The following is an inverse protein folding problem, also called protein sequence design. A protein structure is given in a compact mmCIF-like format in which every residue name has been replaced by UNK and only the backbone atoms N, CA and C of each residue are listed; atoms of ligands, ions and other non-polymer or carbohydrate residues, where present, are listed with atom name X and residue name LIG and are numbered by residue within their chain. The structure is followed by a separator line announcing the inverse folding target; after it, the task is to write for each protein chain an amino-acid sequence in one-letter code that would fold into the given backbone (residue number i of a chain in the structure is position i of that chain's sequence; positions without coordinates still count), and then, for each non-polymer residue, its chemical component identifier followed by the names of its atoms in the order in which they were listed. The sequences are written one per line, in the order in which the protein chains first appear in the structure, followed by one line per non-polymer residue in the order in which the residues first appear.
data_IF_631470472258
#
_entry.id   IF_631470472258
#
_cell.length_a   1.000
_cell.length_b   1.000
_cell.length_c   1.000
_cell.angle_alpha   90.00
_cell.angle_beta   90.00
_cell.angle_gamma   90.00
#
_symmetry.space_group_name_H-M   'P 1'
#
loop_
_entity.id
_entity.type
_entity.pdbx_description
1 polymer ?
#
# COMPACT_ATOMS: atom_id res chain seq x y z
N UNK A 1 -6.29 2.25 -7.68
CA UNK A 1 -6.39 3.11 -6.30
C UNK A 1 -7.10 2.19 -5.18
N UNK A 2 -6.57 2.03 -4.47
CA UNK A 2 -6.98 1.14 -3.03
C UNK A 2 -8.70 1.60 -3.00
N UNK A 3 -9.61 0.64 -3.16
CA UNK A 3 -10.69 0.71 -2.91
C UNK A 3 -11.37 0.54 -0.82
N UNK A 4 -10.96 1.14 -0.24
CA UNK A 4 -10.84 0.72 1.58
C UNK A 4 -12.38 0.98 1.56
N UNK A 5 -13.50 1.27 0.85
CA UNK A 5 -15.29 0.77 0.66
C UNK A 5 -15.21 -0.70 0.69
N UNK A 6 -14.29 -1.12 -0.72
CA UNK A 6 -14.46 -2.33 -0.66
C UNK A 6 -14.21 -3.59 0.32
N UNK A 7 -13.39 -3.29 1.13
CA UNK A 7 -12.07 -3.83 2.38
C UNK A 7 -13.31 -3.91 3.72
N UNK A 8 -14.24 -2.76 3.50
CA UNK A 8 -15.34 -2.43 4.63
C UNK A 8 -15.88 -3.11 4.05
N UNK A 9 -16.96 -3.62 2.69
CA UNK A 9 -17.81 -4.33 2.65
C UNK A 9 -17.69 -5.53 2.68
N UNK A 10 -16.18 -6.06 2.71
CA UNK A 10 -16.26 -7.53 2.92
C UNK A 10 -15.55 -7.38 4.33
N UNK A 11 -15.44 -6.70 5.23
CA UNK A 11 -15.49 -6.87 6.63
C UNK A 11 -16.76 -6.87 7.22
N UNK A 12 -18.17 -6.40 6.54
CA UNK A 12 -19.28 -6.46 7.12
C UNK A 12 -20.09 -7.63 6.55
N UNK A 13 -19.52 -8.53 5.53
CA UNK A 13 -19.73 -9.84 5.06
C UNK A 13 -19.05 -10.84 6.21
N UNK A 14 -17.91 -10.84 6.28
CA UNK A 14 -17.19 -11.28 7.83
C UNK A 14 -18.03 -11.16 9.17
N UNK A 15 -18.90 -10.10 9.35
CA UNK A 15 -18.99 -9.94 10.54
C UNK A 15 -20.25 -10.09 10.83
N UNK A 16 -21.01 -10.65 9.21
CA UNK A 16 -22.88 -10.54 9.15
C UNK A 16 -23.56 -9.39 9.15
N UNK A 17 -22.62 -8.12 9.03
CA UNK A 17 -23.65 -7.28 8.88
C UNK A 17 -24.11 -6.93 7.44
N UNK A 18 -24.97 -7.50 6.96
CA UNK A 18 -25.22 -7.40 5.25
C UNK A 18 -25.84 -6.31 5.28
N UNK A 19 -26.48 -5.43 5.95
CA UNK A 19 -27.07 -4.55 5.66
C UNK A 19 -26.06 -3.06 5.70
N UNK A 20 -24.87 -2.79 5.90
CA UNK A 20 -24.30 -2.06 5.77
C UNK A 20 -23.24 -2.30 4.57
N UNK A 21 -23.19 -3.31 3.95
CA UNK A 21 -22.54 -3.51 2.64
C UNK A 21 -23.22 -2.79 1.35
N UNK A 22 -22.38 -1.90 0.92
CA UNK A 22 -22.67 -0.92 -0.37
C UNK A 22 -22.42 -1.48 -1.91
N UNK A 23 -21.64 -2.42 -2.04
CA UNK A 23 -21.97 -3.26 -2.95
C UNK A 23 -22.83 -3.97 -3.52
N UNK A 24 -23.80 -3.91 -3.62
CA UNK A 24 -24.72 -5.00 -3.87
C UNK A 24 -24.18 -6.28 -4.93
N UNK A 25 -22.84 -6.32 -5.78
CA UNK A 25 -22.51 -7.23 -6.60
C UNK A 25 -21.95 -8.37 -5.68
N UNK A 26 -21.62 -8.02 -4.31
CA UNK A 26 -20.60 -8.47 -3.68
C UNK A 26 -22.22 -9.59 -3.00
N UNK A 27 -23.31 -8.86 -2.32
CA UNK A 27 -24.04 -9.56 -1.56
C UNK A 27 -24.83 -10.75 -2.82
N UNK A 28 -24.67 -10.26 -4.18
CA UNK A 28 -25.23 -11.80 -5.13
C UNK A 28 -24.35 -12.46 -5.27
N UNK A 29 -23.06 -12.59 -5.46
CA UNK A 29 -22.00 -13.18 -5.49
C UNK A 29 -21.69 -14.10 -4.56
N UNK A 30 -21.81 -13.99 -3.20
CA UNK A 30 -20.93 -14.22 -1.83
C UNK A 30 -22.37 -14.34 -1.29
N UNK A 31 -22.73 -14.92 0.04
CA UNK A 31 -23.51 -15.61 0.46
C UNK A 31 -22.72 -15.18 2.12
N UNK A 32 -21.43 -15.61 2.09
CA UNK A 32 -20.45 -15.84 3.23
C UNK A 32 -18.78 -15.07 2.94
N UNK A 33 -18.32 -14.65 4.35
CA UNK A 33 -17.03 -14.64 3.65
C UNK A 33 -16.00 -16.14 3.80
N UNK A 34 -16.63 -17.33 3.92
CA UNK A 34 -15.78 -18.42 3.60
C UNK A 34 -15.87 -18.53 2.25
N UNK A 35 -16.95 -18.20 1.48
CA UNK A 35 -17.59 -18.67 0.07
C UNK A 35 -16.71 -17.64 -0.87
N UNK A 36 -16.02 -15.83 -0.46
CA UNK A 36 -15.25 -15.18 -0.76
C UNK A 36 -13.86 -15.80 -0.63
N UNK A 37 -13.75 -16.09 0.28
CA UNK A 37 -11.92 -16.80 0.72
C UNK A 37 -11.46 -17.87 -0.41
N UNK A 38 -12.85 -19.03 -0.28
CA UNK A 38 -12.47 -19.98 -1.39
C UNK A 38 -12.28 -19.28 -3.07
N UNK A 39 -13.53 -18.36 -3.27
CA UNK A 39 -13.34 -17.74 -5.13
C UNK A 39 -12.15 -17.14 -5.02
N UNK A 40 -11.66 -16.74 -3.73
CA UNK A 40 -10.62 -15.40 -4.36
C UNK A 40 -9.31 -16.99 -4.27
N UNK A 41 -9.06 -18.04 -3.58
CA UNK A 41 -8.31 -18.84 -3.68
C UNK A 41 -8.32 -19.92 -4.90
N UNK A 42 -9.98 -19.58 -5.82
CA UNK A 42 -9.97 -20.57 -6.72
C UNK A 42 -9.53 -20.01 -7.92
N UNK A 43 -9.86 -18.40 -8.08
CA UNK A 43 -9.56 -17.84 -9.03
C UNK A 43 -8.01 -16.78 -9.47
N UNK A 44 -7.36 -17.04 -7.63
CA UNK A 44 -6.28 -16.69 -7.83
C UNK A 44 -6.22 -15.12 -7.72
N UNK A 45 -7.08 -14.21 -7.81
CA UNK A 45 -7.28 -12.97 -7.65
C UNK A 45 -6.43 -12.00 -7.07
N UNK A 46 -5.29 -11.13 -7.44
CA UNK A 46 -4.61 -10.55 -6.05
C UNK A 46 -5.33 -10.19 -5.51
N UNK A 47 -6.13 -8.96 -5.90
CA UNK A 47 -6.80 -8.39 -4.75
C UNK A 47 -7.72 -8.59 -3.84
N UNK A 48 -8.54 -9.55 -4.27
CA UNK A 48 -9.35 -10.71 -3.30
C UNK A 48 -8.20 -10.89 -2.06
N UNK A 49 -7.56 -12.13 -2.66
CA UNK A 49 -6.48 -12.50 -1.89
C UNK A 49 -5.68 -11.78 -0.97
N UNK A 50 -5.52 -10.41 -1.51
CA UNK A 50 -5.00 -9.55 -0.43
C UNK A 50 -5.88 -9.16 0.72
N UNK A 51 -6.91 -8.87 0.17
CA UNK A 51 -8.46 -8.65 0.94
C UNK A 51 -8.42 -9.37 2.30
N UNK A 52 -8.18 -10.49 1.64
CA UNK A 52 -8.30 -11.80 2.61
C UNK A 52 -7.79 -12.00 3.87
N UNK A 53 -6.16 -11.77 3.30
CA UNK A 53 -5.24 -11.65 3.99
C UNK A 53 -5.35 -10.31 4.97
N UNK A 54 -5.27 -9.43 4.53
CA UNK A 54 -5.59 -8.07 5.41
C UNK A 54 -6.45 -8.44 6.63
N UNK A 55 -8.01 -8.88 6.32
CA UNK A 55 -8.73 -9.06 7.16
C UNK A 55 -8.46 -10.20 7.86
N UNK A 56 -8.08 -11.54 7.66
CA UNK A 56 -6.83 -12.49 8.67
C UNK A 56 -6.46 -11.71 9.74
N UNK A 57 -5.27 -10.74 8.89
CA UNK A 57 -4.04 -10.55 9.69
C UNK A 57 -4.76 -9.34 11.03
N UNK A 58 -5.66 -8.54 10.62
CA UNK A 58 -6.04 -7.53 10.94
C UNK A 58 -7.62 -7.33 11.71
N UNK A 59 -8.09 -7.46 12.91
CA UNK A 59 -9.26 -7.78 13.40
C UNK A 59 -9.70 -6.38 13.37
N UNK A 60 -9.28 -5.42 13.36
CA UNK A 60 -9.35 -3.73 14.13
C UNK A 60 -9.30 -2.90 12.65
N UNK A 61 -9.58 -3.94 11.26
CA UNK A 61 -9.10 -3.09 9.98
C UNK A 61 -10.10 -1.57 10.32
N UNK A 62 -11.84 -1.55 11.12
CA UNK A 62 -12.42 -0.66 10.76
C UNK A 62 -11.45 0.35 11.01
N UNK A 63 -11.35 0.17 12.32
CA UNK A 63 -10.57 1.41 13.40
C UNK A 63 -9.47 1.72 12.85
N UNK A 64 -8.40 0.74 11.81
CA UNK A 64 -7.38 1.43 11.46
C UNK A 64 -7.98 2.39 10.05
N UNK A 65 -8.62 1.71 9.18
CA UNK A 65 -9.50 2.69 8.24
C UNK A 65 -10.01 3.78 8.47
N UNK A 66 -10.80 4.14 9.47
CA UNK A 66 -11.13 5.44 10.66
C UNK A 66 -9.96 6.40 10.71
N UNK A 67 -8.77 5.43 11.09
CA UNK A 67 -8.05 6.51 11.47
C UNK A 67 -7.11 6.67 10.06
N UNK A 68 -6.61 5.94 9.28
CA UNK A 68 -6.08 6.52 8.00
C UNK A 68 -7.06 7.79 7.93
N UNK A 69 -8.43 7.84 7.30
CA UNK A 69 -9.35 8.93 6.86
C UNK A 69 -9.33 10.21 7.54
N UNK A 70 -9.14 9.82 8.69
CA UNK A 70 -9.00 10.82 9.76
C UNK A 70 -8.02 12.01 9.36
N UNK A 71 -6.69 10.83 9.59
CA UNK A 71 -5.07 11.51 9.29
C UNK A 71 -4.93 11.32 8.09
N UNK A 72 -5.72 11.89 6.98
CA UNK A 72 -5.41 11.68 5.27
C UNK A 72 -5.94 13.24 5.03
N UNK A 73 -5.11 14.07 3.94
CA UNK A 73 -6.14 15.50 3.75
C UNK A 73 -5.58 15.34 2.18
N UNK A 74 -6.13 15.99 1.58
CA UNK A 74 -6.02 15.92 0.05
C UNK A 74 -5.15 17.16 -0.38
N UNK A 75 -4.83 17.58 0.86
CA UNK A 75 -3.61 19.14 0.14
C UNK A 75 -2.13 18.79 0.63
N UNK A 76 -1.50 18.34 -0.44
CA UNK A 76 -0.45 18.09 0.16
C UNK A 76 0.44 19.02 0.63
N UNK A 77 0.16 19.99 1.02
CA UNK A 77 1.10 21.11 1.38
C UNK A 77 0.46 21.04 3.18
N UNK A 78 -1.12 20.85 3.51
CA UNK A 78 -0.77 20.45 5.00
C UNK A 78 -0.49 18.87 5.61
N UNK A 79 -0.02 18.19 4.39
CA UNK A 79 0.66 16.73 4.84
C UNK A 79 2.03 16.69 5.97
N UNK A 80 2.06 16.05 6.83
CA UNK A 80 3.09 15.82 7.52
C UNK A 80 3.80 14.75 6.42
N UNK A 81 3.23 14.02 5.89
CA UNK A 81 4.09 12.73 5.23
C UNK A 81 3.11 12.87 4.27
N UNK A 82 3.76 12.28 2.82
CA UNK A 82 2.67 11.80 1.64
C UNK A 82 3.51 10.58 1.10
N UNK A 83 2.80 9.76 1.08
CA UNK A 83 2.86 8.67 0.80
C UNK A 83 2.61 8.17 -0.72
N UNK A 84 3.05 7.82 -1.93
CA UNK A 84 3.07 7.53 -3.37
C UNK A 84 4.02 6.67 -4.24
N UNK A 85 3.56 5.79 -5.00
CA UNK A 85 4.19 5.05 -5.49
C UNK A 85 5.23 5.95 -6.47
N UNK A 86 6.45 5.31 -6.99
CA UNK A 86 7.64 5.61 -7.66
C UNK A 86 6.74 6.59 -8.71
N UNK A 87 5.87 5.31 -9.26
CA UNK A 87 5.26 5.52 -10.58
C UNK A 87 4.14 7.26 -10.60
N UNK A 88 3.99 7.43 -9.68
CA UNK A 88 2.69 8.57 -9.29
C UNK A 88 4.05 10.00 -8.75
N UNK A 89 5.30 9.57 -8.54
CA UNK A 89 6.07 10.75 -7.79
C UNK A 89 7.05 10.71 -9.19
N UNK A 90 6.73 10.89 -10.27
CA UNK A 90 7.57 10.93 -11.88
C UNK A 90 7.34 12.56 -11.91
N UNK A 91 8.17 13.07 -12.12
CA UNK A 91 8.32 14.46 -12.02
C UNK A 91 8.11 15.64 -10.81
N UNK A 92 7.91 15.00 -9.57
CA UNK A 92 7.87 15.24 -8.69
C UNK A 92 9.17 15.67 -7.82
N UNK A 93 9.84 16.85 -6.71
CA UNK A 93 10.57 16.54 -6.16
C UNK A 93 10.27 16.98 -4.63
N UNK A 94 11.54 16.35 -3.67
CA UNK A 94 11.18 16.58 -2.38
C UNK A 94 12.53 17.02 -1.70
N UNK A 95 12.43 17.42 -0.84
CA UNK A 95 13.87 17.64 0.46
C UNK A 95 14.15 16.26 0.66
N UNK A 96 13.49 15.79 1.54
CA UNK A 96 13.46 14.44 2.13
C UNK A 96 12.70 13.51 0.87
N UNK A 97 13.20 12.13 0.55
CA UNK A 97 12.47 10.85 -0.22
C UNK A 97 12.80 10.04 0.84
N UNK A 98 11.89 8.94 1.53
CA UNK A 98 12.42 7.31 1.68
C UNK A 98 12.09 6.82 1.24
N UNK A 99 13.04 5.94 0.93
CA UNK A 99 12.67 4.29 0.22
C UNK A 99 12.37 3.44 1.24
N UNK A 100 10.75 2.48 1.14
CA UNK A 100 10.51 1.35 1.72
C UNK A 100 10.96 0.14 0.90
N UNK A 101 11.07 -0.95 1.64
CA UNK A 101 11.47 -2.30 1.25
C UNK A 101 11.00 -3.13 0.41
N UNK A 102 10.21 -2.61 -0.13
CA UNK A 102 9.15 -3.11 -1.28
C UNK A 102 10.08 -3.29 -2.82
N UNK A 103 10.87 -2.96 -3.05
CA UNK A 103 12.21 -3.01 -4.50
C UNK A 103 12.58 -4.30 -4.38
N UNK A 104 12.88 -4.99 -5.40
CA UNK A 104 13.59 -6.12 -5.61
C UNK A 104 14.89 -6.29 -5.51
N UNK A 105 15.15 -7.29 -4.78
CA UNK A 105 17.35 -7.12 -4.69
C UNK A 105 17.48 -7.28 -5.94
N UNK A 106 18.28 -6.15 -6.61
CA UNK A 106 19.02 -6.35 -7.98
C UNK A 106 20.44 -7.20 -8.07
N UNK A 107 20.66 -7.37 -6.91
CA UNK A 107 21.78 -8.69 -6.56
C UNK A 107 21.07 -10.16 -6.16
N UNK A 108 20.34 -10.64 -6.49
CA UNK A 108 19.32 -11.75 -6.45
C UNK A 108 18.70 -12.32 -7.65
N UNK A 109 20.03 -12.58 -8.18
CA UNK A 109 19.88 -13.15 -9.83
C UNK A 109 19.14 -14.48 -10.06
N UNK A 110 18.60 -15.40 -9.05
CA UNK A 110 18.13 -16.53 -8.59
C UNK A 110 16.26 -15.74 -8.77
N UNK A 111 16.43 -14.48 -8.28
CA UNK A 111 14.69 -13.67 -8.19
C UNK A 111 14.24 -12.63 -9.13
N UNK A 112 15.19 -12.41 -9.93
CA UNK A 112 14.83 -11.46 -11.24
C UNK A 112 16.00 -11.69 -12.27
N UNK A 113 15.11 -11.38 -13.26
CA UNK A 113 15.18 -11.71 -14.56
C UNK A 113 16.35 -10.35 -15.07
N UNK A 114 17.34 -10.76 -16.01
CA UNK A 114 17.81 -9.68 -16.36
C UNK A 114 17.03 -8.23 -16.97
N UNK A 115 15.49 -8.80 -17.42
CA UNK A 115 14.89 -7.03 -17.74
C UNK A 115 14.49 -7.03 -16.83
N UNK A 116 13.73 -7.62 -15.82
CA UNK A 116 13.50 -6.82 -14.47
C UNK A 116 14.17 -6.18 -13.80
N UNK A 117 15.95 -6.61 -14.01
CA UNK A 117 16.34 -6.18 -13.05
C UNK A 117 16.56 -4.10 -13.58
N UNK A 118 16.94 -4.22 -15.06
CA UNK A 118 16.45 -2.94 -15.75
C UNK A 118 15.67 -2.22 -15.71
N UNK A 119 14.01 -2.73 -15.85
CA UNK A 119 13.65 -1.74 -14.66
C UNK A 119 12.80 -1.35 -13.61
N UNK A 120 13.84 -2.37 -12.43
CA UNK A 120 13.85 -1.97 -11.23
C UNK A 120 14.60 -1.14 -10.81
N UNK A 121 15.83 -1.06 -11.58
CA UNK A 121 16.82 -0.41 -11.52
C UNK A 121 16.61 1.02 -12.21
N UNK A 122 15.78 1.05 -12.93
CA UNK A 122 14.95 2.64 -14.09
C UNK A 122 13.77 3.06 -12.63
N UNK A 123 13.36 1.90 -12.21
CA UNK A 123 12.38 2.53 -10.82
C UNK A 123 13.33 3.10 -9.79
N UNK A 124 14.25 2.88 -9.32
CA UNK A 124 15.28 3.32 -7.92
C UNK A 124 15.68 4.26 -8.65
N UNK A 125 15.98 4.57 -9.65
CA UNK A 125 16.48 5.50 -10.64
C UNK A 125 15.62 6.81 -9.93
N UNK A 126 14.49 6.48 -10.72
CA UNK A 126 13.08 7.80 -10.68
C UNK A 126 13.17 7.69 -9.63
N UNK A 127 13.12 6.87 -8.25
CA UNK A 127 12.83 7.14 -6.44
C UNK A 127 13.67 7.45 -6.20
N UNK A 128 15.26 7.47 -6.80
CA UNK A 128 16.33 8.16 -5.77
C UNK A 128 16.68 9.50 -6.03
N UNK A 129 16.33 9.82 -7.99
CA UNK A 129 15.90 11.43 -7.95
C UNK A 129 15.48 12.36 -7.67
N UNK A 130 14.01 11.87 -6.98
CA UNK A 130 13.00 12.87 -6.28
C UNK A 130 13.63 13.48 -5.38
N UNK A 131 14.84 12.99 -4.42
CA UNK A 131 15.40 13.40 -3.45
C UNK A 131 16.33 14.88 -3.85
N UNK A 132 16.46 15.84 -2.96
CA UNK A 132 16.50 17.11 -3.30
C UNK A 132 17.96 17.39 -2.55
N UNK A 133 17.63 16.85 -1.10
CA UNK A 133 19.12 16.80 -0.25
C UNK A 133 19.13 15.62 0.80
N UNK A 134 18.09 14.92 0.97
CA UNK A 134 18.36 13.21 1.21
C UNK A 134 17.21 12.34 1.28
N UNK A 135 17.79 11.09 1.02
CA UNK A 135 17.36 10.47 0.68
C UNK A 135 17.59 9.03 1.56
N UNK A 136 16.55 8.58 2.32
CA UNK A 136 16.97 7.64 3.41
C UNK A 136 16.13 6.06 2.68
N UNK A 137 17.27 4.97 2.63
CA UNK A 137 16.62 3.85 2.54
C UNK A 137 16.61 3.12 3.76
N UNK A 138 15.00 2.60 3.83
CA UNK A 138 15.28 1.55 5.25
C UNK A 138 15.94 0.36 5.00
N UNK A 139 16.77 0.20 5.19
CA UNK A 139 17.47 -1.52 5.20
C UNK A 139 16.43 -2.59 5.78
N UNK A 140 16.52 -3.28 5.48
CA UNK A 140 15.18 -4.60 6.19
C UNK A 140 15.99 -4.90 7.87
N UNK A 141 16.42 -4.39 8.20
CA UNK A 141 16.47 -4.20 9.89
C UNK A 141 16.17 -2.92 10.89
N UNK A 142 14.90 -2.90 10.69
CA UNK A 142 13.94 -2.40 11.92
C UNK A 142 14.46 -0.61 12.33
N UNK A 143 15.20 -0.31 11.68
CA UNK A 143 15.88 1.04 12.46
C UNK A 143 14.76 2.13 12.44
N UNK A 144 14.37 2.92 13.41
CA UNK A 144 13.46 4.16 13.31
C UNK A 144 13.49 5.36 12.97
N UNK A 145 12.98 5.91 12.01
CA UNK A 145 13.21 7.62 11.65
C UNK A 145 13.36 8.31 12.43
N UNK A 146 14.61 9.19 12.68
CA UNK A 146 14.39 10.32 13.55
C UNK A 146 13.10 11.20 13.48
N UNK A 147 12.55 11.63 13.83
CA UNK A 147 11.73 12.80 13.87
C UNK A 147 12.71 14.16 13.24
N UNK A 148 12.37 13.99 11.95
CA UNK A 148 12.77 15.61 11.34
C UNK A 148 11.78 16.66 11.49
N UNK A 149 12.20 17.84 12.48
CA UNK A 149 10.91 19.11 12.83
C UNK A 149 10.75 19.48 11.43
N UNK A 150 9.24 19.14 11.24
CA UNK A 150 8.78 20.48 10.03
C UNK A 150 9.18 20.58 8.60
N UNK A 151 10.06 19.59 8.10
CA UNK A 151 10.25 19.51 6.98
C UNK A 151 9.36 18.39 5.91
N UNK A 152 8.49 18.38 5.09
CA UNK A 152 7.75 17.42 4.88
C UNK A 152 8.26 16.18 4.56
N UNK A 153 7.85 15.22 4.71
CA UNK A 153 9.04 13.66 4.73
C UNK A 153 8.05 13.06 3.67
N UNK A 154 8.67 12.55 2.34
CA UNK A 154 8.08 11.78 1.54
C UNK A 154 8.34 10.62 1.59
N UNK A 155 7.62 9.86 1.98
CA UNK A 155 7.91 8.13 1.47
C UNK A 155 7.57 7.43 0.21
N UNK A 156 8.38 7.26 -0.60
CA UNK A 156 8.09 6.55 -1.80
C UNK A 156 8.31 4.76 -1.76
N UNK A 157 6.90 4.03 -2.51
CA UNK A 157 6.72 2.37 -2.03
C UNK A 157 6.89 2.61 -4.18
N UNK A 158 7.10 1.35 -4.48
CA UNK A 158 7.64 1.00 -5.49
C UNK A 158 6.33 0.95 -6.63
#
# INVERSE_FOLDING_TARGET
AYQLSDLEDVHYLRTGQVERIRNQRLLAQFKSFADFTEAAEESKDPEMLRMVRLLKDHHDILRLIAALRRHSTDAPDEADVIVSTVHRAKGLEWDVVVLEEDFLDLFDDEKISPEQRVDELNLLYVAATRARRHLVSRPSSGSRIPKQRRQGCHKVVS
#
